data_IF_650393514198
#
_entry.id   IF_650393514198
#
_cell.length_a   1.000
_cell.length_b   1.000
_cell.length_c   1.000
_cell.angle_alpha   90.00
_cell.angle_beta   90.00
_cell.angle_gamma   90.00
#
_symmetry.space_group_name_H-M   'P 1'
#
loop_
_entity.id
_entity.type
_entity.pdbx_description
1 polymer ?
#
# COMPACT_ATOMS: atom_id res chain seq x y z
N UNK A 1 -1.88 -15.85 8.72
CA UNK A 1 -2.29 -16.93 8.09
C UNK A 1 -4.09 -16.91 7.67
N UNK A 2 -4.53 -16.11 7.98
CA UNK A 2 -5.89 -16.22 7.92
C UNK A 2 -6.42 -15.92 6.34
N UNK A 3 -7.33 -17.30 6.25
CA UNK A 3 -7.99 -17.17 4.89
C UNK A 3 -9.02 -16.04 4.64
N UNK A 4 -8.83 -15.48 3.34
CA UNK A 4 -10.02 -14.83 2.59
C UNK A 4 -11.58 -15.13 3.24
N UNK A 5 -11.84 -16.25 2.91
CA UNK A 5 -13.48 -16.99 3.44
C UNK A 5 -13.45 -16.53 5.01
N UNK A 6 -12.40 -16.28 5.77
CA UNK A 6 -12.63 -16.23 7.21
C UNK A 6 -12.83 -14.96 7.39
N UNK A 7 -12.21 -14.41 6.87
CA UNK A 7 -12.23 -12.58 7.05
C UNK A 7 -13.58 -11.95 6.23
N UNK A 8 -13.60 -12.81 5.17
CA UNK A 8 -14.86 -12.47 4.70
C UNK A 8 -16.16 -13.05 5.30
N UNK A 9 -16.15 -13.82 6.58
CA UNK A 9 -17.46 -14.40 7.19
C UNK A 9 -17.57 -13.15 7.99
N UNK A 10 -16.64 -12.24 8.67
CA UNK A 10 -17.07 -11.04 9.48
C UNK A 10 -17.67 -9.92 9.04
N UNK A 11 -18.05 -10.12 7.34
CA UNK A 11 -18.69 -9.06 6.49
C UNK A 11 -17.99 -7.44 6.69
N UNK A 12 -16.34 -7.65 6.61
CA UNK A 12 -15.80 -6.01 6.58
C UNK A 12 -16.51 -5.12 5.74
N UNK A 13 -16.41 -3.86 6.29
CA UNK A 13 -16.78 -2.73 5.02
C UNK A 13 -14.97 -2.83 4.49
N UNK A 14 -13.92 -2.67 5.01
CA UNK A 14 -13.20 -3.10 4.45
C UNK A 14 -11.90 -3.73 5.29
N UNK A 15 -10.54 -3.76 4.62
CA UNK A 15 -9.33 -4.54 5.75
C UNK A 15 -7.97 -3.69 4.96
N UNK A 16 -7.37 -3.41 6.70
CA UNK A 16 -6.48 -2.69 6.74
C UNK A 16 -5.06 -3.67 6.72
N UNK A 17 -3.82 -3.50 6.16
CA UNK A 17 -2.92 -4.63 5.87
C UNK A 17 -1.56 -3.70 6.58
N UNK A 18 -1.09 -3.95 7.36
CA UNK A 18 -0.05 -3.52 8.73
C UNK A 18 1.31 -3.93 7.80
N UNK A 19 1.95 -3.28 8.63
CA UNK A 19 3.46 -3.91 8.25
C UNK A 19 4.07 -4.76 9.40
N UNK A 20 5.06 -5.58 8.76
CA UNK A 20 5.36 -6.35 9.52
C UNK A 20 7.29 -6.47 8.54
N UNK A 21 8.47 -7.16 9.40
CA UNK A 21 9.63 -7.22 8.55
C UNK A 21 9.88 -7.90 8.08
N UNK A 22 10.96 -8.35 6.87
CA UNK A 22 11.58 -9.26 6.39
C UNK A 22 10.88 -9.06 4.98
N UNK A 23 11.51 -10.29 4.00
CA UNK A 23 11.17 -9.79 2.36
C UNK A 23 9.46 -10.45 2.50
N UNK A 24 8.80 -9.64 1.62
CA UNK A 24 7.83 -9.90 0.86
C UNK A 24 7.55 -10.80 0.07
N UNK A 25 8.41 -11.79 -0.45
CA UNK A 25 7.81 -12.35 -1.36
C UNK A 25 7.84 -13.85 -0.16
N UNK A 26 8.43 -14.00 0.84
CA UNK A 26 8.41 -14.91 2.03
C UNK A 26 7.09 -15.25 2.72
N UNK A 27 6.10 -14.69 1.87
CA UNK A 27 4.59 -14.84 2.56
C UNK A 27 3.90 -15.31 1.69
N UNK A 28 3.92 -16.22 1.04
CA UNK A 28 3.45 -16.26 -0.42
C UNK A 28 1.53 -16.48 -0.04
N UNK A 29 1.62 -17.48 1.12
CA UNK A 29 0.01 -17.54 2.02
C UNK A 29 -0.65 -16.03 2.07
N UNK A 30 -0.21 -15.20 2.61
CA UNK A 30 -1.10 -13.64 2.51
C UNK A 30 -1.07 -13.27 1.17
N UNK A 31 0.17 -13.16 0.18
CA UNK A 31 -0.16 -12.77 -0.83
C UNK A 31 -1.79 -13.27 -1.91
N UNK A 32 -2.06 -14.80 -1.85
CA UNK A 32 -2.63 -15.28 -2.18
C UNK A 32 -4.01 -14.83 -1.36
N UNK A 33 -4.53 -14.77 0.22
CA UNK A 33 -4.97 -14.25 0.82
C UNK A 33 -5.70 -12.71 -0.01
N UNK A 34 -4.86 -11.97 -0.16
CA UNK A 34 -5.17 -10.65 -0.53
C UNK A 34 -5.49 -11.11 -1.79
N UNK A 35 -4.83 -11.52 -3.18
CA UNK A 35 -6.06 -11.42 -4.47
C UNK A 35 -7.31 -11.84 -3.99
N UNK A 36 -7.61 -13.04 -3.11
CA UNK A 36 -9.05 -13.22 -3.06
C UNK A 36 -9.40 -11.61 -2.50
N UNK A 37 -9.08 -10.72 -1.47
CA UNK A 37 -9.86 -9.94 -0.91
C UNK A 37 -9.62 -8.96 -1.54
N UNK A 38 -8.96 -8.74 -2.45
CA UNK A 38 -8.68 -7.30 -3.54
C UNK A 38 -10.45 -7.40 -4.04
N UNK A 39 -11.20 -8.12 -5.12
CA UNK A 39 -12.16 -7.85 -5.28
C UNK A 39 -13.55 -7.87 -5.01
N UNK A 40 -13.42 -8.30 -3.24
CA UNK A 40 -14.53 -8.19 -2.31
C UNK A 40 -14.57 -7.59 -1.46
N UNK A 41 -13.75 -6.71 -1.21
CA UNK A 41 -13.93 -5.38 0.13
C UNK A 41 -12.90 -5.01 -0.55
N UNK A 42 -12.98 -3.32 0.04
CA UNK A 42 -12.21 -2.12 0.06
C UNK A 42 -11.34 -2.58 1.22
N UNK A 43 -9.46 -2.30 0.30
CA UNK A 43 -8.28 -2.69 1.24
C UNK A 43 -7.52 -1.07 0.87
N UNK A 44 -6.80 -1.70 1.89
CA UNK A 44 -5.79 -0.52 2.12
C UNK A 44 -4.15 -0.74 2.74
N UNK A 45 -2.87 -1.05 2.01
CA UNK A 45 -2.17 -1.43 2.98
C UNK A 45 -0.90 -0.39 3.03
N UNK A 46 -0.74 -0.62 4.02
CA UNK A 46 0.92 0.22 4.50
C UNK A 46 2.36 -0.75 4.72
N UNK A 47 3.36 0.19 4.25
CA UNK A 47 4.51 -0.55 4.24
C UNK A 47 4.70 -2.02 3.84
N UNK A 48 4.73 -2.84 4.83
CA UNK A 48 4.88 -4.32 3.88
C UNK A 48 3.37 -4.71 3.03
N UNK A 49 2.33 -4.01 3.78
CA UNK A 49 1.16 -4.19 3.25
C UNK A 49 1.03 -3.88 1.57
N UNK A 50 1.60 -2.76 1.76
CA UNK A 50 2.03 -2.16 -0.26
C UNK A 50 2.72 -3.05 -0.89
N UNK A 51 3.95 -3.82 -0.51
CA UNK A 51 4.40 -5.01 -0.85
C UNK A 51 3.60 -5.58 -1.39
N UNK A 52 2.96 -6.06 -0.45
CA UNK A 52 2.18 -8.06 -0.51
C UNK A 52 0.79 -7.34 -1.54
N UNK A 53 0.42 -5.99 -1.46
CA UNK A 53 -0.89 -5.61 -2.74
C UNK A 53 -0.02 -5.45 -4.05
N UNK A 54 0.79 -5.08 -3.97
CA UNK A 54 1.88 -5.32 -5.77
C UNK A 54 2.27 -6.40 -5.81
N UNK A 55 2.68 -7.62 -4.88
CA UNK A 55 2.59 -8.78 -5.29
C UNK A 55 1.59 -9.54 -5.37
N UNK A 56 0.64 -8.92 -4.82
CA UNK A 56 -0.83 -10.03 -5.34
C UNK A 56 -1.27 -9.66 -6.68
N UNK A 57 -1.21 -8.42 -7.30
CA UNK A 57 -1.79 -7.81 -8.67
C UNK A 57 -0.80 -7.90 -9.69
N UNK A 58 0.80 -8.42 -9.54
CA UNK A 58 1.71 -9.49 -10.31
C UNK A 58 3.10 -8.44 -10.30
N UNK A 59 2.92 -7.18 -9.49
CA UNK A 59 3.90 -6.42 -10.01
C UNK A 59 5.13 -7.18 -8.88
N UNK A 60 6.82 -6.49 -8.98
CA UNK A 60 8.02 -7.42 -8.45
C UNK A 60 8.03 -6.40 -7.63
N UNK A 61 8.96 -6.81 -6.30
CA UNK A 61 10.09 -6.57 -5.43
C UNK A 61 11.42 -6.68 -5.60
N UNK A 62 11.87 -5.62 -5.11
CA UNK A 62 13.85 -6.10 -5.15
C UNK A 62 14.21 -4.98 -3.79
N UNK A 63 15.48 -5.47 -3.06
CA UNK A 63 16.06 -4.77 -1.95
C UNK A 63 16.76 -4.04 -2.19
N UNK A 64 16.32 -3.27 -1.47
CA UNK A 64 16.96 -1.15 -1.85
C UNK A 64 18.46 -1.70 -1.41
N UNK A 65 19.31 -0.69 -1.77
CA UNK A 65 20.60 -0.99 -1.81
C UNK A 65 21.22 -0.57 0.40
N UNK A 66 20.57 0.51 0.31
CA UNK A 66 20.63 1.17 1.50
C UNK A 66 19.46 0.79 2.22
N UNK A 67 18.12 0.88 1.76
CA UNK A 67 16.63 0.79 2.68
C UNK A 67 16.26 2.24 3.06
N UNK A 68 15.16 2.40 3.54
CA UNK A 68 14.49 3.61 3.89
C UNK A 68 14.18 3.67 5.52
N UNK A 69 14.70 4.45 5.85
CA UNK A 69 14.53 4.41 8.07
C UNK A 69 14.63 6.15 7.94
N UNK A 70 13.98 5.90 9.25
CA UNK A 70 13.21 7.59 9.71
C UNK A 70 12.64 8.28 9.61
N UNK A 71 12.51 9.63 9.77
CA UNK A 71 11.42 10.19 9.82
C UNK A 71 11.33 11.24 9.07
N UNK A 72 12.33 11.39 8.16
CA UNK A 72 12.49 12.51 6.93
C UNK A 72 12.45 12.01 5.40
N UNK A 73 11.56 11.06 5.09
CA UNK A 73 11.91 10.87 3.66
C UNK A 73 10.85 11.73 3.10
N UNK A 74 11.13 12.54 1.80
CA UNK A 74 10.40 13.37 1.09
C UNK A 74 9.90 12.65 0.02
N UNK A 75 8.28 12.45 0.13
CA UNK A 75 7.54 11.74 -1.00
C UNK A 75 6.58 12.28 -1.62
N UNK A 76 6.37 12.65 -3.18
CA UNK A 76 5.61 13.55 -3.74
C UNK A 76 4.43 12.54 -4.31
N UNK A 77 3.32 13.27 -3.76
CA UNK A 77 2.05 12.89 -4.19
C UNK A 77 1.74 13.05 -5.46
N UNK A 78 1.88 12.24 -6.65
CA UNK A 78 1.17 11.99 -7.78
C UNK A 78 0.54 13.17 -8.66
N UNK A 79 -0.55 12.72 -7.71
CA UNK A 79 -1.64 13.51 -8.21
C UNK A 79 -1.89 14.79 -7.68
N UNK A 80 -1.66 15.74 -6.89
CA UNK A 80 -1.83 16.60 -6.13
C UNK A 80 0.02 17.31 -6.46
N UNK A 81 0.53 16.94 -6.46
CA UNK A 81 1.96 17.79 -6.77
C UNK A 81 2.56 17.89 -5.38
N UNK A 82 2.30 18.03 -4.06
CA UNK A 82 2.23 17.97 -2.94
C UNK A 82 3.88 16.98 -2.61
N UNK A 83 4.29 17.76 -2.05
CA UNK A 83 5.59 16.64 -1.26
C UNK A 83 5.34 16.47 0.43
N UNK A 84 5.36 15.47 0.61
CA UNK A 84 4.92 14.83 2.12
C UNK A 84 6.35 14.31 2.50
N UNK A 85 6.35 14.91 4.11
CA UNK A 85 7.57 14.35 4.47
C UNK A 85 7.04 12.79 5.12
N UNK A 86 7.77 11.62 5.70
CA UNK A 86 7.06 10.75 5.57
C UNK A 86 8.24 9.83 6.79
N UNK A 87 7.67 9.01 7.66
CA UNK A 87 8.31 8.05 8.45
C UNK A 87 8.67 6.74 7.50
N UNK A 88 9.48 6.00 7.57
CA UNK A 88 9.70 4.54 6.98
C UNK A 88 11.10 4.13 7.57
N UNK A 89 10.55 2.97 7.39
CA UNK A 89 10.94 1.77 7.62
C UNK A 89 11.32 0.27 7.16
N UNK A 90 11.67 0.36 5.64
CA UNK A 90 11.98 -1.02 4.68
C UNK A 90 13.35 -1.09 4.37
N UNK A 91 13.27 -1.96 3.80
CA UNK A 91 14.22 -2.69 2.94
C UNK A 91 14.37 -2.93 1.59
N UNK A 92 12.79 -2.86 1.51
CA UNK A 92 11.95 -3.70 0.19
C UNK A 92 11.38 -2.62 -1.01
N UNK A 93 11.60 -2.72 -1.86
CA UNK A 93 10.67 -1.88 -2.79
C UNK A 93 9.76 -2.39 -3.84
N UNK A 94 8.79 -1.36 -4.57
CA UNK A 94 8.23 -2.17 -5.56
C UNK A 94 8.91 -1.62 -6.61
N UNK A 95 9.02 -2.60 -7.77
CA UNK A 95 9.81 -2.31 -9.40
C UNK A 95 8.76 -1.92 -9.77
N UNK A 96 8.66 0.13 -10.24
CA UNK A 96 8.14 0.93 -10.94
C UNK A 96 7.42 -0.17 -12.28
N UNK A 97 8.88 -0.26 -12.77
CA UNK A 97 8.67 -1.15 -14.44
C UNK A 97 8.08 -2.12 -14.19
N UNK A 98 7.67 -2.84 -13.47
CA UNK A 98 6.81 -4.24 -12.88
C UNK A 98 5.31 -3.94 -13.34
N UNK A 99 4.84 -2.53 -12.43
CA UNK A 99 3.57 -2.11 -12.57
C UNK A 99 3.04 -1.92 -13.83
N UNK A 100 3.60 -1.86 -14.87
CA UNK A 100 3.06 -1.58 -16.10
C UNK A 100 2.40 -2.69 -16.65
N UNK A 101 2.39 -3.96 -16.31
CA UNK A 101 1.60 -5.48 -16.83
C UNK A 101 1.09 -5.53 -15.82
N UNK A 102 0.47 -4.51 -14.79
CA UNK A 102 -0.77 -4.75 -13.74
C UNK A 102 -1.42 -3.56 -13.96
N UNK A 103 -2.71 -3.63 -13.34
CA UNK A 103 -3.82 -3.31 -13.11
C UNK A 103 -3.82 -1.88 -11.50
N UNK A 104 -2.28 -2.42 -11.63
CA UNK A 104 -1.87 -0.93 -10.50
C UNK A 104 -1.14 0.40 -11.37
N UNK A 105 -1.59 1.60 -11.08
CA UNK A 105 -0.98 2.73 -10.98
C UNK A 105 0.05 3.61 -10.06
N UNK A 106 1.35 3.76 -9.96
CA UNK A 106 1.90 4.75 -9.08
C UNK A 106 1.22 6.36 -8.38
N UNK A 107 0.77 5.89 -7.05
CA UNK A 107 0.82 7.53 -6.78
C UNK A 107 1.27 8.22 -5.99
N UNK A 108 2.47 7.40 -5.37
CA UNK A 108 3.50 8.26 -4.68
C UNK A 108 4.61 7.92 -4.99
N UNK A 109 6.21 8.76 -5.01
CA UNK A 109 7.40 8.39 -4.88
C UNK A 109 8.41 9.29 -4.59
N UNK A 110 9.20 7.97 -3.91
CA UNK A 110 10.59 9.20 -3.16
C UNK A 110 10.91 10.28 -3.92
N UNK A 111 10.76 11.31 -3.16
CA UNK A 111 11.54 12.01 -3.87
C UNK A 111 13.04 11.96 -4.16
N UNK A 112 14.07 11.24 -3.31
CA UNK A 112 15.57 11.17 -3.47
C UNK A 112 15.47 9.96 -4.44
N UNK A 113 15.31 9.05 -4.81
CA UNK A 113 15.79 7.82 -5.01
C UNK A 113 14.49 7.45 -6.29
N UNK A 114 13.76 7.98 -6.54
CA UNK A 114 12.40 7.86 -7.34
C UNK A 114 11.74 6.18 -7.28
N UNK A 115 12.16 5.65 -6.10
CA UNK A 115 11.10 4.53 -5.71
C UNK A 115 9.95 4.66 -5.30
N UNK A 116 9.06 3.63 -5.64
CA UNK A 116 7.77 3.68 -5.66
C UNK A 116 7.44 3.61 -3.98
N UNK A 117 6.22 4.94 -3.82
CA UNK A 117 5.87 5.04 -2.70
C UNK A 117 4.66 4.68 -2.64
N UNK A 118 3.44 4.24 -2.96
CA UNK A 118 2.32 4.24 -3.41
C UNK A 118 1.57 3.89 -4.65
N UNK A 119 0.61 3.09 -4.47
CA UNK A 119 -0.27 2.52 -5.58
C UNK A 119 -1.51 2.39 -5.41
N UNK A 120 -2.38 2.28 -6.61
CA UNK A 120 -3.88 1.96 -6.24
C UNK A 120 -4.16 1.07 -7.59
N UNK A 121 -5.17 0.33 -7.51
CA UNK A 121 -5.91 -0.46 -7.93
C UNK A 121 -6.63 0.31 -9.21
N UNK A 122 -6.49 0.40 -10.46
CA UNK A 122 -7.57 1.15 -11.28
C UNK A 122 -8.87 0.36 -11.36
N UNK A 123 -8.92 -0.89 -10.96
CA UNK A 123 -10.38 -1.26 -11.15
C UNK A 123 -11.23 -1.47 -9.85
N UNK A 124 -10.75 -1.72 -8.80
CA UNK A 124 -10.85 -1.95 -7.47
C UNK A 124 -10.86 -0.95 -6.20
N UNK A 125 -11.52 -0.80 -5.52
CA UNK A 125 -11.19 0.20 -4.64
C UNK A 125 -9.55 -0.65 -3.35
N UNK A 126 -8.59 -0.50 -3.86
CA UNK A 126 -7.56 -0.88 -3.70
C UNK A 126 -6.45 -0.15 -3.48
N UNK A 127 -5.97 0.54 -2.46
CA UNK A 127 -4.47 1.51 -2.25
C UNK A 127 -3.71 1.31 -1.25
N UNK A 128 -2.14 1.58 -0.96
CA UNK A 128 -1.41 1.29 -0.58
C UNK A 128 -0.50 2.52 -0.89
N UNK A 129 0.54 2.44 0.41
CA UNK A 129 1.53 3.67 0.34
C UNK A 129 2.64 2.66 1.12
N UNK A 130 3.62 2.75 1.21
CA UNK A 130 5.49 2.28 1.56
C UNK A 130 5.54 2.95 2.96
N UNK A 131 5.48 3.93 3.22
CA UNK A 131 5.26 4.97 4.42
C UNK A 131 4.30 4.41 5.24
N UNK A 132 5.04 5.02 7.05
CA UNK A 132 3.82 4.66 8.22
C UNK A 132 2.82 6.02 8.08
N UNK A 133 1.77 6.38 7.26
CA UNK A 133 0.48 7.63 7.51
C UNK A 133 0.69 7.87 8.92
N UNK A 134 0.54 6.70 9.97
CA UNK A 134 -0.01 7.07 11.19
C UNK A 134 1.27 7.63 12.35
N UNK A 135 2.54 7.75 11.54
CA UNK A 135 3.62 7.63 12.24
C UNK A 135 4.45 9.42 11.38
N UNK A 136 3.45 10.23 10.56
CA UNK A 136 3.36 11.46 10.07
C UNK A 136 4.38 12.33 11.24
N UNK A 137 5.62 12.92 10.56
CA UNK A 137 5.71 14.39 11.57
C UNK A 137 4.93 15.36 11.18
N UNK A 138 4.26 15.75 10.24
CA UNK A 138 3.53 16.38 10.24
C UNK A 138 1.98 16.19 11.06
N UNK A 139 0.99 17.08 11.66
CA UNK A 139 -0.29 16.92 12.18
C UNK A 139 -1.24 16.31 11.38
N UNK A 140 -1.38 17.08 9.52
CA UNK A 140 -1.80 16.33 8.84
C UNK A 140 -1.25 15.85 7.40
N UNK A 141 -0.15 15.68 7.45
CA UNK A 141 0.48 15.33 6.02
C UNK A 141 -0.05 14.32 5.59
N UNK A 142 -0.48 13.14 6.38
CA UNK A 142 -1.17 12.25 5.65
C UNK A 142 -2.70 11.54 5.76
N UNK A 143 -2.91 12.07 6.43
CA UNK A 143 -4.59 11.83 7.44
C UNK A 143 -5.09 11.84 6.06
N UNK A 144 -5.14 12.09 5.05
CA UNK A 144 -6.23 12.08 3.83
C UNK A 144 -6.23 10.54 3.46
N UNK A 145 -5.13 9.59 3.61
CA UNK A 145 -5.20 8.84 3.46
C UNK A 145 -6.52 7.64 4.37
N UNK A 146 -6.08 7.85 5.61
CA UNK A 146 -7.53 7.31 6.23
C UNK A 146 -8.79 8.11 6.03
N UNK A 147 -8.85 9.29 5.54
CA UNK A 147 -10.17 9.21 5.24
C UNK A 147 -10.69 8.85 3.72
N UNK A 148 -9.38 8.69 3.19
CA UNK A 148 -9.98 7.88 1.63
C UNK A 148 -10.02 6.32 2.01
N UNK A 149 -9.89 6.01 2.59
CA UNK A 149 -10.32 4.61 3.24
C UNK A 149 -11.64 4.65 3.40
N UNK A 150 -11.66 5.31 4.35
CA UNK A 150 -13.39 5.68 5.08
C UNK A 150 -14.20 5.79 3.87
N UNK A 151 -14.17 6.88 2.88
CA UNK A 151 -14.56 7.21 2.39
C UNK A 151 -14.64 6.00 1.25
N UNK A 152 -14.32 5.40 0.61
CA UNK A 152 -14.31 3.98 -0.03
C UNK A 152 -15.42 3.19 0.54
N UNK A 153 -15.29 2.90 1.74
CA UNK A 153 -15.71 1.69 2.31
C UNK A 153 -17.05 2.26 2.62
N UNK A 154 -17.72 3.84 2.93
CA UNK A 154 -18.73 3.95 2.22
C UNK A 154 -19.48 3.89 1.16
N UNK A 155 -18.58 4.15 -0.03
CA UNK A 155 -19.40 4.40 -1.27
C UNK A 155 -19.31 2.90 -1.72
N UNK A 156 -18.61 1.67 -1.43
CA UNK A 156 -18.70 0.09 -1.36
C UNK A 156 -19.79 0.31 -0.92
N UNK A 157 -20.17 -0.09 0.54
CA UNK A 157 -21.72 -0.12 1.08
C UNK A 157 -22.58 0.10 0.35
N UNK A 158 -22.86 1.39 -0.16
CA UNK A 158 -24.01 1.45 -0.21
C UNK A 158 -23.93 1.55 -2.26
N UNK A 159 -23.03 0.46 -2.59
CA UNK A 159 -23.31 0.38 -3.93
C UNK A 159 -23.92 -0.64 -4.21
#
# INVERSE_FOLDING_TARGET
DTPASTIMSYCPDGVMLSNGPGDPTDVQVAIETIKELIPQTVVFGICLGHQLISLACGAKTYKLKFGHRGANHPVVNLSTGKVEITSQNHGFAVDIDSLKDTRLEMTHQALNDKSCEGVRHKDYPCFAVQYHPEASAGPEDSRYLFDQFIELMEENKNA
#
